data_IF_746451812946
#
_entry.id   IF_746451812946
#
_cell.length_a   1.000
_cell.length_b   1.000
_cell.length_c   1.000
_cell.angle_alpha   90.00
_cell.angle_beta   90.00
_cell.angle_gamma   90.00
#
_symmetry.space_group_name_H-M   'P 1'
#
loop_
_entity.id
_entity.type
_entity.pdbx_description
1 polymer ?
#
# COMPACT_ATOMS: atom_id res chain seq x y z
N UNK A 1 -28.87 1.57 -7.57
CA UNK A 1 -29.94 2.66 -7.29
C UNK A 1 -30.77 2.58 -6.40
N UNK A 2 -31.36 1.58 -6.22
CA UNK A 2 -32.24 1.83 -4.72
C UNK A 2 -32.21 2.12 -3.77
N UNK A 3 -30.48 2.21 -2.93
CA UNK A 3 -30.23 2.85 -2.11
C UNK A 3 -29.61 4.02 -2.29
N UNK A 4 -29.56 4.97 -2.90
CA UNK A 4 -29.63 6.63 -3.66
C UNK A 4 -30.85 7.03 -3.20
N UNK A 5 -31.90 6.56 -4.07
CA UNK A 5 -32.89 6.66 -3.96
C UNK A 5 -33.55 6.55 -2.37
N UNK A 6 -33.64 5.36 -1.50
CA UNK A 6 -34.08 5.46 0.05
C UNK A 6 -32.88 7.08 0.43
N UNK A 7 -31.88 6.75 0.54
CA UNK A 7 -30.97 8.48 1.12
C UNK A 7 -31.68 9.32 0.70
N UNK A 8 -32.00 9.58 -0.10
CA UNK A 8 -32.48 11.13 -0.81
C UNK A 8 -34.09 11.29 -0.76
N UNK A 9 -34.95 9.90 -0.19
CA UNK A 9 -36.44 10.12 0.41
C UNK A 9 -36.16 10.40 1.88
N UNK A 10 -34.66 9.67 2.71
CA UNK A 10 -35.24 10.19 3.93
C UNK A 10 -34.64 11.69 4.43
N UNK A 11 -33.64 11.61 3.60
CA UNK A 11 -32.53 12.93 4.18
C UNK A 11 -33.65 14.40 3.07
N UNK A 12 -34.56 14.18 2.18
CA UNK A 12 -34.99 15.23 1.34
C UNK A 12 -34.06 15.30 -0.03
N UNK A 13 -34.68 15.88 -1.29
CA UNK A 13 -34.05 15.91 -2.61
C UNK A 13 -32.60 16.59 -2.19
N UNK A 14 -32.26 17.22 -1.12
CA UNK A 14 -30.50 17.55 -1.25
C UNK A 14 -29.56 16.38 -0.72
N UNK A 15 -30.14 15.55 -0.54
CA UNK A 15 -29.18 14.66 0.11
C UNK A 15 -28.39 15.29 1.80
N UNK A 16 -27.71 14.41 1.59
CA UNK A 16 -26.63 15.25 3.10
C UNK A 16 -26.02 16.44 3.07
N UNK A 17 -25.39 17.40 3.75
CA UNK A 17 -24.99 18.57 3.99
C UNK A 17 -23.61 18.21 3.31
N UNK A 18 -22.95 16.87 4.25
CA UNK A 18 -21.17 17.26 3.78
C UNK A 18 -21.22 15.40 3.97
N UNK A 19 -20.73 15.06 2.86
CA UNK A 19 -20.18 13.71 2.93
C UNK A 19 -18.42 13.72 3.18
N UNK A 20 -18.35 12.88 3.82
CA UNK A 20 -16.67 12.48 4.12
C UNK A 20 -16.24 11.16 3.73
N UNK A 21 -15.07 11.22 2.74
CA UNK A 21 -14.79 10.22 1.92
C UNK A 21 -13.05 9.89 2.37
N UNK A 22 -13.03 8.77 3.28
CA UNK A 22 -11.40 8.62 3.78
C UNK A 22 -11.16 7.78 2.63
N UNK A 23 -9.54 7.77 2.17
CA UNK A 23 -9.20 7.03 1.28
C UNK A 23 -9.31 7.37 -0.12
N UNK A 24 -9.46 8.64 -0.25
CA UNK A 24 -10.26 9.21 -1.91
C UNK A 24 -9.38 8.77 -3.00
N UNK A 25 -8.40 8.13 -2.61
CA UNK A 25 -7.59 7.47 -3.96
C UNK A 25 -7.96 6.20 -4.55
N UNK A 26 -9.14 5.34 -3.72
CA UNK A 26 -9.53 4.55 -4.56
C UNK A 26 -10.66 5.10 -5.55
N UNK A 27 -10.72 6.51 -5.73
CA UNK A 27 -11.95 7.10 -7.25
C UNK A 27 -10.79 7.81 -7.78
N UNK A 28 -9.46 7.09 -8.11
CA UNK A 28 -8.72 7.72 -9.21
C UNK A 28 -8.86 7.15 -10.17
N UNK A 29 -9.41 6.49 -10.65
CA UNK A 29 -10.21 5.76 -12.02
C UNK A 29 -11.12 5.84 -12.72
N UNK A 30 -11.50 6.72 -13.04
CA UNK A 30 -13.24 7.16 -13.24
C UNK A 30 -13.39 6.36 -14.63
N UNK A 31 -13.09 5.43 -15.25
CA UNK A 31 -13.41 4.55 -16.50
C UNK A 31 -13.08 2.99 -15.94
N UNK A 32 -13.69 2.04 -16.57
CA UNK A 32 -13.31 0.70 -16.91
C UNK A 32 -13.71 -0.32 -15.79
N UNK A 33 -14.07 0.29 -14.41
CA UNK A 33 -14.18 -0.63 -13.31
C UNK A 33 -16.09 -0.72 -12.88
N UNK A 34 -16.42 -1.51 -12.38
CA UNK A 34 -17.89 -1.72 -11.54
C UNK A 34 -17.95 -0.46 -10.79
N UNK A 35 -16.43 -0.39 -9.88
CA UNK A 35 -16.68 0.23 -8.73
C UNK A 35 -17.39 1.71 -9.24
N UNK A 36 -16.29 1.73 -10.37
CA UNK A 36 -16.26 3.22 -10.71
C UNK A 36 -17.69 3.99 -11.65
N UNK A 37 -18.60 3.27 -12.47
CA UNK A 37 -19.89 2.83 -12.44
C UNK A 37 -20.58 3.01 -11.11
N UNK A 38 -20.66 2.13 -9.91
CA UNK A 38 -21.29 2.27 -8.99
C UNK A 38 -21.06 3.40 -8.11
N UNK A 39 -19.70 4.06 -8.16
CA UNK A 39 -19.59 5.27 -7.35
C UNK A 39 -20.19 6.40 -8.24
N UNK A 40 -20.18 6.77 -9.39
CA UNK A 40 -20.94 7.80 -10.76
C UNK A 40 -21.97 7.56 -9.99
N UNK A 41 -22.88 6.52 -10.10
CA UNK A 41 -24.37 6.30 -10.28
C UNK A 41 -25.00 6.31 -8.89
N UNK A 42 -24.13 6.25 -7.93
CA UNK A 42 -23.98 6.52 -6.28
C UNK A 42 -23.84 7.97 -5.82
N UNK A 43 -22.84 8.77 -6.39
CA UNK A 43 -22.62 9.95 -5.83
C UNK A 43 -23.47 11.04 -6.90
N UNK A 44 -23.87 10.89 -8.14
CA UNK A 44 -24.98 11.65 -8.89
C UNK A 44 -23.96 12.42 -9.60
N UNK A 45 -24.80 12.86 -10.80
CA UNK A 45 -23.93 14.29 -11.60
C UNK A 45 -24.62 15.25 -11.41
N UNK A 46 -23.97 16.47 -11.71
CA UNK A 46 -24.17 17.93 -11.46
C UNK A 46 -25.19 18.18 -10.59
N UNK A 47 -26.26 18.00 -11.64
CA UNK A 47 -27.84 18.04 -11.83
C UNK A 47 -28.91 17.36 -9.86
N UNK A 48 -27.78 16.46 -9.74
CA UNK A 48 -28.36 15.94 -8.98
C UNK A 48 -27.37 14.84 -7.57
N UNK A 49 -26.92 15.93 -7.19
CA UNK A 49 -25.64 15.43 -6.11
C UNK A 49 -26.34 14.44 -4.73
N UNK A 50 -25.40 13.29 -4.44
CA UNK A 50 -25.89 13.22 -3.25
C UNK A 50 -25.63 13.97 -2.37
N UNK A 51 -24.77 14.98 -2.26
CA UNK A 51 -24.92 15.99 -1.11
C UNK A 51 -24.13 16.83 -1.48
N UNK A 52 -24.30 18.24 -0.93
CA UNK A 52 -23.83 19.59 -1.14
C UNK A 52 -22.46 19.78 -1.17
N UNK A 53 -21.66 19.15 0.12
CA UNK A 53 -20.04 19.23 0.59
C UNK A 53 -19.80 17.81 0.47
N UNK A 54 -17.99 18.14 -0.27
CA UNK A 54 -17.43 16.80 0.29
C UNK A 54 -16.30 16.94 0.74
N UNK A 55 -15.69 16.71 1.39
CA UNK A 55 -14.44 16.71 1.83
C UNK A 55 -13.20 15.30 1.57
N UNK A 56 -12.75 15.18 0.91
CA UNK A 56 -11.73 14.09 0.89
C UNK A 56 -10.80 14.44 1.35
N UNK A 57 -10.34 12.77 1.84
CA UNK A 57 -9.26 12.64 2.78
C UNK A 57 -8.36 11.51 2.22
N UNK A 58 -6.90 12.03 1.89
CA UNK A 58 -5.89 10.84 1.43
C UNK A 58 -4.35 11.53 1.24
N UNK A 59 -3.41 10.46 1.93
CA UNK A 59 -2.16 11.00 1.81
C UNK A 59 -1.73 10.40 0.67
N UNK A 60 -2.28 10.18 -0.44
CA UNK A 60 -1.43 9.83 -1.65
C UNK A 60 -2.54 9.56 -3.29
N UNK A 61 -2.73 10.79 -3.52
CA UNK A 61 -3.86 11.42 -4.49
C UNK A 61 -3.79 11.05 -5.67
N UNK A 62 -2.22 11.46 -6.19
CA UNK A 62 -1.59 11.13 -7.40
C UNK A 62 -0.60 9.64 -7.17
N UNK A 63 -0.98 8.60 -7.56
CA UNK A 63 -0.44 7.24 -7.40
C UNK A 63 0.16 6.65 -8.50
N UNK A 64 -0.28 6.94 -9.63
CA UNK A 64 0.68 6.78 -10.95
C UNK A 64 0.38 7.40 -11.90
N UNK A 65 -0.34 8.68 -11.84
CA UNK A 65 -0.52 9.93 -13.23
C UNK A 65 -1.28 10.92 -12.14
N UNK A 66 -0.82 11.94 -12.70
CA UNK A 66 -1.09 13.45 -12.26
C UNK A 66 -3.04 13.47 -12.38
N UNK A 67 -3.56 12.72 -13.62
CA UNK A 67 -4.51 12.30 -13.98
C UNK A 67 -5.85 12.16 -12.46
N UNK A 68 -4.91 11.53 -11.96
CA UNK A 68 -5.73 10.62 -11.02
C UNK A 68 -6.14 11.70 -9.87
N UNK A 69 -5.81 12.58 -9.73
CA UNK A 69 -6.46 13.28 -8.83
C UNK A 69 -7.98 14.14 -9.02
N UNK A 70 -7.31 14.69 -10.75
CA UNK A 70 -8.67 15.33 -11.30
C UNK A 70 -9.78 14.12 -11.48
N UNK A 71 -9.62 12.58 -11.49
CA UNK A 71 -10.34 12.04 -11.50
C UNK A 71 -11.14 12.09 -10.50
N UNK A 72 -10.92 11.83 -8.94
CA UNK A 72 -11.22 11.94 -8.10
C UNK A 72 -11.97 12.98 -7.43
N UNK A 73 -11.62 14.44 -7.75
CA UNK A 73 -12.24 15.59 -7.44
C UNK A 73 -13.36 15.59 -8.36
N UNK A 74 -13.53 15.00 -9.91
CA UNK A 74 -14.79 15.05 -11.02
C UNK A 74 -15.98 14.59 -10.76
N UNK A 75 -15.63 13.41 -9.45
CA UNK A 75 -17.04 12.70 -9.18
C UNK A 75 -17.70 13.56 -8.46
N UNK A 76 -17.16 14.67 -7.79
CA UNK A 76 -17.50 15.92 -6.90
C UNK A 76 -18.37 17.60 -7.44
N UNK A 77 -17.77 17.57 -8.17
CA UNK A 77 -17.20 18.95 -8.80
C UNK A 77 -17.55 18.87 -10.67
N UNK A 78 -17.71 20.25 -10.88
CA UNK A 78 -17.73 19.99 -12.52
C UNK A 78 -16.58 20.42 -12.85
N UNK A 79 -15.34 19.66 -12.62
CA UNK A 79 -14.00 19.89 -13.00
C UNK A 79 -13.91 20.57 -14.44
N UNK A 80 -14.78 19.94 -15.37
CA UNK A 80 -14.33 19.92 -16.83
C UNK A 80 -14.60 21.40 -16.99
N UNK A 81 -15.77 21.93 -16.43
CA UNK A 81 -15.50 23.34 -16.80
C UNK A 81 -14.53 24.34 -15.96
N UNK A 82 -13.76 24.55 -15.62
CA UNK A 82 -12.98 25.00 -14.59
C UNK A 82 -11.63 24.75 -14.58
N UNK A 83 -11.44 23.13 -14.66
CA UNK A 83 -9.53 22.87 -14.93
C UNK A 83 -9.67 22.03 -16.25
N UNK A 84 -8.46 22.03 -17.03
CA UNK A 84 -7.99 21.28 -17.58
C UNK A 84 -7.67 19.56 -17.05
N UNK A 85 -7.57 18.42 -17.75
CA UNK A 85 -7.09 17.64 -17.20
C UNK A 85 -5.50 17.43 -16.49
N UNK A 86 -4.70 17.96 -16.96
CA UNK A 86 -3.71 18.17 -16.81
C UNK A 86 -3.12 19.22 -15.66
N UNK A 87 -3.94 20.43 -15.34
CA UNK A 87 -3.66 21.58 -14.23
C UNK A 87 -3.73 20.90 -13.25
N UNK A 88 -3.37 19.98 -12.85
CA UNK A 88 -3.08 19.40 -11.37
C UNK A 88 -3.01 19.91 -10.16
N UNK A 89 -1.68 21.92 -10.66
CA UNK A 89 -1.52 22.11 -9.66
C UNK A 89 -2.16 23.07 -9.13
N UNK A 90 -3.47 23.59 -9.88
CA UNK A 90 -4.21 25.26 -10.07
C UNK A 90 -4.99 23.90 -8.92
N UNK A 91 -5.74 22.90 -9.68
CA UNK A 91 -6.24 22.02 -8.33
C UNK A 91 -6.27 22.17 -7.03
N UNK A 92 -5.00 21.19 -6.84
CA UNK A 92 -4.40 21.32 -5.54
C UNK A 92 -3.91 22.72 -4.92
N UNK A 93 -3.66 23.47 -5.88
CA UNK A 93 -3.31 25.20 -4.75
C UNK A 93 -4.87 25.24 -4.21
N UNK A 94 -5.93 24.94 -4.79
CA UNK A 94 -7.24 25.88 -4.59
C UNK A 94 -8.06 24.81 -3.54
N UNK A 95 -7.67 23.84 -3.74
CA UNK A 95 -8.73 22.75 -3.18
C UNK A 95 -8.14 21.64 -1.90
N UNK A 96 -6.68 21.55 -1.88
CA UNK A 96 -5.77 20.66 -1.13
C UNK A 96 -5.04 21.21 -0.19
N UNK A 97 -5.29 20.78 0.84
CA UNK A 97 -4.30 20.93 1.87
C UNK A 97 -3.54 19.91 2.78
N UNK A 98 -2.08 20.13 2.67
CA UNK A 98 -1.29 18.70 2.70
C UNK A 98 -0.54 19.56 3.82
N UNK A 99 -0.35 18.79 4.55
CA UNK A 99 0.34 19.03 5.93
C UNK A 99 1.81 18.11 5.93
N UNK A 100 3.48 18.35 6.33
CA UNK A 100 4.17 17.85 6.15
C UNK A 100 4.32 17.14 7.77
N UNK A 101 4.71 15.93 8.13
CA UNK A 101 5.05 15.78 9.42
C UNK A 101 6.20 16.15 9.68
N UNK A 102 6.67 16.54 10.76
CA UNK A 102 8.22 17.33 11.11
C UNK A 102 8.32 16.76 12.78
N UNK A 103 9.80 16.05 12.77
CA UNK A 103 10.05 15.49 13.84
C UNK A 103 11.37 16.43 14.55
N UNK A 104 11.00 16.93 15.77
CA UNK A 104 11.98 17.99 16.34
C UNK A 104 13.09 16.83 16.98
N UNK A 105 14.09 17.17 16.07
CA UNK A 105 15.62 16.97 16.31
C UNK A 105 16.35 17.78 17.64
N UNK A 106 17.69 17.53 17.69
CA UNK A 106 17.98 18.05 18.96
C UNK A 106 18.08 19.57 18.53
N UNK A 107 18.37 20.25 17.75
CA UNK A 107 18.40 21.71 17.14
C UNK A 107 17.33 22.40 16.47
N UNK A 108 17.02 21.24 15.58
CA UNK A 108 15.39 21.87 15.15
C UNK A 108 15.17 21.09 14.31
N UNK A 109 13.49 21.47 14.19
CA UNK A 109 12.26 20.25 13.61
C UNK A 109 12.94 20.09 11.69
N UNK A 110 13.01 18.33 11.57
CA UNK A 110 13.47 17.94 10.42
C UNK A 110 11.78 17.46 9.47
N UNK A 111 11.28 17.48 8.61
CA UNK A 111 10.96 16.89 7.75
C UNK A 111 11.51 16.00 6.57
N UNK A 112 10.33 14.80 6.54
CA UNK A 112 11.37 13.76 5.68
C UNK A 112 12.17 13.73 5.02
N UNK A 113 11.48 14.97 4.05
CA UNK A 113 13.22 14.89 3.03
C UNK A 113 14.22 15.63 3.63
N UNK A 114 14.29 16.33 4.55
CA UNK A 114 15.61 16.43 5.55
C UNK A 114 16.25 15.55 6.27
N UNK A 115 15.43 14.52 6.77
CA UNK A 115 16.20 13.21 7.08
C UNK A 115 15.90 12.01 6.53
N UNK A 116 15.39 11.78 5.51
CA UNK A 116 15.80 10.51 5.07
C UNK A 116 16.53 10.51 3.44
N UNK A 117 18.07 9.51 3.84
CA UNK A 117 18.53 9.46 3.14
C UNK A 117 18.45 7.97 2.43
N UNK A 118 18.45 8.27 0.94
CA UNK A 118 17.70 6.88 0.60
C UNK A 118 19.43 6.26 0.32
N UNK A 119 20.20 5.43 0.59
CA UNK A 119 20.86 4.73 0.18
C UNK A 119 20.77 3.19 -0.74
N UNK A 120 21.28 3.54 -1.77
CA UNK A 120 21.33 2.02 -2.42
C UNK A 120 21.73 1.01 -1.94
N UNK A 121 21.87 -0.18 -1.64
CA UNK A 121 22.34 -1.35 -1.13
C UNK A 121 21.75 -2.67 -1.97
N UNK A 122 23.32 -2.86 -2.25
CA UNK A 122 23.39 -3.70 -3.18
C UNK A 122 23.50 -5.01 -2.28
N UNK A 123 22.05 -5.99 -2.69
CA UNK A 123 22.25 -7.64 -2.41
C UNK A 123 22.05 -8.51 -3.38
N UNK A 124 22.98 -9.29 -2.89
CA UNK A 124 22.89 -10.75 -3.93
C UNK A 124 23.04 -11.73 -2.70
N UNK A 125 22.80 -13.19 -4.06
CA UNK A 125 22.82 -14.33 -3.51
C UNK A 125 24.46 -14.88 -3.60
N UNK A 126 25.61 -13.95 -3.66
CA UNK A 126 26.97 -14.33 -4.02
C UNK A 126 26.69 -15.55 -2.68
N UNK A 127 27.38 -16.68 -2.78
CA UNK A 127 28.17 -17.69 -1.88
C UNK A 127 26.49 -18.07 -1.17
N UNK A 128 25.59 -17.92 -1.25
CA UNK A 128 24.23 -18.74 -0.47
C UNK A 128 23.18 -19.40 -1.76
N UNK A 129 24.18 -20.74 -2.06
CA UNK A 129 23.74 -21.07 -3.14
C UNK A 129 22.20 -21.99 -3.21
N UNK A 130 22.03 -22.28 -1.39
CA UNK A 130 20.85 -22.90 -1.16
C UNK A 130 19.97 -21.88 -1.01
N UNK A 131 20.20 -20.61 -0.46
CA UNK A 131 18.92 -19.78 -0.90
C UNK A 131 18.60 -19.02 -2.51
N UNK A 132 20.02 -19.27 -3.10
CA UNK A 132 19.34 -18.65 -4.42
C UNK A 132 18.63 -20.14 -4.85
N UNK A 133 18.62 -21.47 -4.32
CA UNK A 133 17.86 -22.46 -5.32
C UNK A 133 16.50 -22.38 -4.46
N UNK A 134 16.32 -21.99 -3.81
CA UNK A 134 15.19 -21.88 -2.80
C UNK A 134 14.31 -20.51 -3.31
N UNK A 135 14.99 -19.57 -3.67
CA UNK A 135 14.23 -18.37 -4.20
C UNK A 135 14.19 -18.87 -6.01
N UNK A 136 15.19 -19.38 -6.62
CA UNK A 136 14.86 -20.04 -8.43
C UNK A 136 13.40 -21.19 -8.17
N UNK A 137 13.45 -22.18 -7.14
CA UNK A 137 12.28 -23.15 -6.94
C UNK A 137 10.52 -22.30 -6.23
N UNK A 138 11.05 -21.29 -5.81
CA UNK A 138 9.69 -20.59 -5.22
C UNK A 138 9.27 -19.61 -6.43
N UNK A 139 9.72 -19.39 -7.51
CA UNK A 139 9.67 -17.94 -8.30
C UNK A 139 8.73 -19.59 -9.60
N UNK A 140 9.26 -20.70 -9.63
CA UNK A 140 9.26 -21.45 -10.69
C UNK A 140 7.59 -22.00 -10.38
N UNK A 141 7.39 -22.37 -9.00
CA UNK A 141 6.53 -22.70 -8.63
C UNK A 141 5.12 -21.60 -8.67
N UNK A 142 5.91 -20.84 -8.37
CA UNK A 142 4.62 -19.51 -8.89
C UNK A 142 3.73 -19.63 -9.84
N UNK A 143 4.94 -19.72 -10.83
CA UNK A 143 4.87 -19.17 -12.23
C UNK A 143 3.36 -20.37 -12.49
N UNK A 144 4.18 -21.72 -12.18
CA UNK A 144 3.35 -22.81 -12.57
C UNK A 144 1.92 -22.98 -11.86
N UNK A 145 1.75 -22.08 -10.62
CA UNK A 145 0.29 -21.60 -10.09
C UNK A 145 -0.42 -21.24 -10.72
N UNK A 146 0.35 -20.06 -11.12
CA UNK A 146 -0.44 -18.64 -12.08
C UNK A 146 -0.68 -19.25 -13.53
N UNK A 147 0.32 -19.95 -14.06
CA UNK A 147 -0.58 -20.42 -15.53
C UNK A 147 -1.72 -21.39 -15.25
N UNK A 148 -1.79 -22.19 -14.40
CA UNK A 148 -3.19 -23.07 -14.03
C UNK A 148 -4.29 -22.36 -13.70
N UNK A 149 -3.98 -21.37 -13.25
CA UNK A 149 -5.60 -20.51 -12.64
C UNK A 149 -5.64 -19.80 -13.90
N UNK A 150 -5.47 -19.77 -14.82
CA UNK A 150 -5.89 -19.41 -16.66
C UNK A 150 -6.12 -17.95 -16.27
N UNK A 151 -5.72 -17.09 -15.37
CA UNK A 151 -5.57 -15.78 -15.36
C UNK A 151 -4.60 -15.19 -16.34
N UNK A 152 -5.14 -15.30 -17.76
CA UNK A 152 -4.65 -14.75 -19.09
C UNK A 152 -5.30 -13.54 -19.33
N UNK A 153 -4.20 -12.65 -18.73
CA UNK A 153 -4.58 -10.99 -19.03
C UNK A 153 -4.02 -10.29 -18.21
N UNK A 154 -3.12 -10.52 -17.21
CA UNK A 154 -2.13 -9.72 -16.55
C UNK A 154 -0.65 -9.86 -16.41
N UNK A 155 -0.15 -10.13 -17.23
CA UNK A 155 1.66 -10.77 -16.81
C UNK A 155 1.94 -10.56 -16.19
N UNK A 156 3.12 -11.05 -15.89
CA UNK A 156 4.53 -10.97 -15.26
C UNK A 156 4.88 -10.20 -13.88
N UNK A 157 3.61 -9.37 -13.25
CA UNK A 157 3.50 -8.36 -12.22
C UNK A 157 3.53 -8.96 -10.62
N UNK A 158 3.00 -10.08 -10.80
CA UNK A 158 3.22 -10.78 -9.52
C UNK A 158 4.30 -11.35 -9.71
N UNK A 159 5.26 -11.27 -9.81
CA UNK A 159 5.99 -12.03 -9.18
C UNK A 159 6.56 -10.68 -7.77
N UNK A 160 7.62 -10.97 -6.93
CA UNK A 160 8.03 -10.09 -5.65
C UNK A 160 6.74 -10.39 -4.52
N UNK A 161 6.15 -11.32 -4.49
CA UNK A 161 5.76 -10.81 -2.70
C UNK A 161 6.46 -11.17 -1.59
N UNK A 162 7.57 -12.30 -1.94
CA UNK A 162 8.44 -12.63 -0.78
C UNK A 162 9.62 -11.34 -1.33
N UNK A 163 10.05 -10.76 -2.17
CA UNK A 163 11.20 -9.99 -2.14
C UNK A 163 10.78 -8.67 -2.51
N UNK A 164 9.40 -7.91 -2.68
CA UNK A 164 8.95 -6.73 -2.01
C UNK A 164 8.44 -6.50 -0.75
N UNK A 165 8.06 -8.06 -0.25
CA UNK A 165 7.33 -7.91 1.17
C UNK A 165 8.14 -7.70 2.24
N UNK A 166 6.81 -7.53 3.51
CA UNK A 166 7.31 -7.73 4.80
C UNK A 166 7.28 -9.53 5.41
N UNK A 167 7.09 -10.50 4.63
CA UNK A 167 6.77 -11.50 5.03
C UNK A 167 8.38 -12.18 5.24
N UNK A 168 8.48 -12.25 6.82
CA UNK A 168 9.73 -13.08 7.07
C UNK A 168 9.66 -14.37 7.70
N UNK A 169 10.20 -15.06 7.04
CA UNK A 169 10.72 -16.44 7.21
C UNK A 169 11.17 -16.82 8.74
N UNK A 170 10.06 -17.20 9.39
CA UNK A 170 10.87 -17.75 11.19
C UNK A 170 9.55 -17.85 12.12
N UNK A 171 8.18 -17.06 11.43
CA UNK A 171 6.77 -17.70 12.93
C UNK A 171 6.97 -18.78 12.28
N UNK A 172 7.46 -19.96 13.51
CA UNK A 172 6.40 -21.03 13.94
C UNK A 172 5.24 -20.93 13.73
N UNK A 173 3.91 -21.26 13.73
CA UNK A 173 2.88 -21.17 13.51
C UNK A 173 1.93 -21.16 15.25
N UNK A 174 3.13 -21.28 16.12
CA UNK A 174 2.59 -21.13 17.32
C UNK A 174 2.47 -19.77 18.25
N UNK A 175 3.20 -19.37 17.56
CA UNK A 175 3.08 -17.52 18.35
C UNK A 175 1.78 -16.71 17.70
N UNK A 176 0.96 -16.84 17.17
CA UNK A 176 -0.09 -16.03 16.61
C UNK A 176 -2.10 -16.30 16.68
N UNK A 177 -1.91 -17.31 18.21
CA UNK A 177 -3.57 -17.81 18.50
C UNK A 177 -2.91 -17.50 19.89
N UNK A 178 -3.45 -16.39 20.70
CA UNK A 178 -4.22 -16.22 21.65
C UNK A 178 -4.57 -14.77 22.12
N UNK A 179 -5.12 -14.35 21.53
CA UNK A 179 -6.19 -12.65 21.53
C UNK A 179 -7.50 -12.91 20.64
N UNK A 180 -8.61 -13.65 21.34
CA UNK A 180 -9.62 -13.80 20.73
C UNK A 180 -10.37 -11.48 20.68
N UNK A 181 -10.09 -10.94 19.89
CA UNK A 181 -11.05 -9.75 20.22
C UNK A 181 -11.75 -10.41 18.56
N UNK A 182 -13.26 -10.35 18.50
CA UNK A 182 -13.68 -9.80 17.42
C UNK A 182 -13.72 -8.62 16.60
N UNK A 183 -12.68 -7.67 16.40
CA UNK A 183 -13.10 -6.70 15.60
C UNK A 183 -12.31 -6.88 14.48
N UNK A 184 -11.09 -8.04 14.56
CA UNK A 184 -10.19 -8.43 13.37
C UNK A 184 -10.50 -9.09 11.91
N UNK A 185 -11.94 -9.03 11.69
CA UNK A 185 -12.79 -9.89 10.41
C UNK A 185 -12.15 -8.95 9.33
N UNK A 186 -12.37 -7.25 9.16
CA UNK A 186 -12.20 -6.38 8.19
C UNK A 186 -11.01 -6.51 8.09
N UNK A 187 -9.83 -6.66 8.74
CA UNK A 187 -8.22 -6.53 8.59
C UNK A 187 -7.35 -7.70 8.08
N UNK A 188 -8.25 -8.97 7.82
CA UNK A 188 -7.43 -9.96 7.42
C UNK A 188 -7.03 -10.23 5.91
N UNK A 189 -7.84 -9.89 4.93
CA UNK A 189 -7.68 -9.72 3.50
C UNK A 189 -6.76 -8.59 3.28
N UNK A 190 -6.03 -8.12 3.98
CA UNK A 190 -4.66 -7.10 3.46
C UNK A 190 -3.35 -7.76 3.80
N UNK A 191 -3.54 -8.89 4.50
CA UNK A 191 -2.19 -9.13 5.15
C UNK A 191 -1.81 -10.62 4.75
N UNK A 192 -2.39 -11.09 3.27
CA UNK A 192 -2.30 -13.01 2.68
C UNK A 192 -2.04 -12.15 1.08
N UNK A 193 -0.57 -12.15 0.97
CA UNK A 193 -0.16 -12.38 -0.20
C UNK A 193 -0.82 -13.83 -1.14
N UNK A 194 -1.35 -13.43 -2.23
CA UNK A 194 -1.50 -14.86 -2.58
C UNK A 194 -0.92 -16.01 -2.90
N UNK A 195 0.40 -15.52 -2.89
CA UNK A 195 1.58 -16.64 -2.78
C UNK A 195 2.15 -16.56 -1.23
N UNK A 196 1.28 -16.53 -0.15
CA UNK A 196 1.75 -17.00 1.31
C UNK A 196 1.97 -17.74 1.66
N UNK A 197 0.81 -18.71 1.01
CA UNK A 197 0.75 -20.26 1.57
C UNK A 197 2.14 -21.07 0.66
N UNK A 198 2.21 -20.92 -0.27
CA UNK A 198 3.09 -21.50 -1.64
C UNK A 198 4.31 -21.13 -0.45
N UNK A 199 4.87 -20.40 -0.06
CA UNK A 199 5.87 -20.08 0.43
C UNK A 199 6.42 -20.34 1.64
N UNK A 200 5.26 -20.37 2.92
CA UNK A 200 5.23 -21.09 3.90
C UNK A 200 5.38 -22.75 3.72
N UNK A 201 4.90 -23.35 2.78
CA UNK A 201 5.32 -24.75 2.44
C UNK A 201 6.24 -24.39 1.98
N UNK A 202 6.96 -23.88 1.47
CA UNK A 202 8.52 -23.81 0.77
C UNK A 202 9.71 -23.94 1.92
N UNK A 203 9.18 -22.95 2.61
CA UNK A 203 9.61 -22.43 3.98
C UNK A 203 10.49 -24.01 4.86
N UNK A 204 8.94 -24.46 5.33
CA UNK A 204 8.78 -25.92 5.73
C UNK A 204 9.74 -26.65 5.51
N UNK A 205 9.56 -27.29 4.40
CA UNK A 205 10.53 -28.09 3.52
C UNK A 205 11.85 -27.88 3.56
N UNK A 206 12.27 -26.42 3.37
CA UNK A 206 13.61 -25.84 3.94
C UNK A 206 14.22 -26.01 5.22
N UNK A 207 13.41 -25.93 5.81
CA UNK A 207 13.39 -25.65 7.08
C UNK A 207 13.47 -27.59 7.53
N UNK A 208 12.96 -28.48 7.39
CA UNK A 208 12.34 -29.83 7.71
C UNK A 208 14.21 -30.37 7.07
N UNK A 209 14.80 -29.79 6.00
CA UNK A 209 16.20 -30.41 5.62
C UNK A 209 17.44 -29.69 6.24
N UNK A 210 17.57 -28.28 5.90
CA UNK A 210 18.31 -27.56 6.70
C UNK A 210 18.13 -27.23 8.48
N UNK A 211 17.35 -27.59 9.08
CA UNK A 211 17.11 -26.98 10.24
C UNK A 211 17.39 -25.60 10.59
N UNK A 212 17.25 -24.76 9.59
CA UNK A 212 16.81 -23.43 9.71
C UNK A 212 16.35 -22.57 8.43
N UNK A 213 16.19 -21.10 8.44
CA UNK A 213 15.70 -20.56 7.73
C UNK A 213 16.12 -20.19 6.39
N UNK A 214 15.96 -19.97 4.82
CA UNK A 214 16.11 -19.75 4.18
C UNK A 214 16.96 -18.16 3.84
N UNK A 215 18.46 -18.02 3.46
CA UNK A 215 18.63 -16.73 4.21
C UNK A 215 17.99 -15.50 3.36
N UNK A 216 17.91 -14.41 3.67
CA UNK A 216 17.39 -13.24 2.89
C UNK A 216 18.15 -12.35 2.19
N UNK A 217 18.58 -12.11 1.37
CA UNK A 217 19.38 -10.86 0.72
C UNK A 217 19.29 -9.68 1.38
N UNK A 218 17.91 -9.03 1.17
CA UNK A 218 17.44 -7.52 1.41
C UNK A 218 17.80 -7.30 2.87
N UNK A 219 17.12 -8.20 3.68
CA UNK A 219 16.78 -8.50 5.21
C UNK A 219 18.24 -8.46 5.76
N UNK A 220 19.01 -9.48 5.37
CA UNK A 220 20.18 -10.09 5.90
C UNK A 220 21.57 -8.70 5.77
N UNK A 221 21.50 -8.07 4.29
CA UNK A 221 22.33 -7.05 4.22
C UNK A 221 21.35 -5.74 5.24
N UNK A 222 20.32 -5.80 5.50
CA UNK A 222 19.95 -4.65 5.99
C UNK A 222 20.44 -4.90 7.54
N UNK A 223 20.42 -5.64 7.96
CA UNK A 223 20.62 -6.28 9.54
C UNK A 223 22.04 -6.07 9.66
N UNK A 224 22.54 -6.65 9.06
CA UNK A 224 24.42 -6.47 9.04
C UNK A 224 24.71 -4.93 8.70
N UNK A 225 24.49 -4.06 8.01
CA UNK A 225 24.33 -2.74 7.98
C UNK A 225 24.12 -2.13 9.06
N UNK A 226 22.67 -2.25 9.99
CA UNK A 226 22.38 -2.08 11.02
C UNK A 226 23.47 -1.72 12.07
N UNK A 227 23.99 -3.23 12.37
CA UNK A 227 24.45 -4.02 13.34
C UNK A 227 26.27 -3.81 13.25
N UNK A 228 26.54 -3.17 12.41
CA UNK A 228 27.83 -3.20 12.21
C UNK A 228 28.68 -1.73 13.55
N UNK A 229 27.60 -0.92 13.78
CA UNK A 229 28.39 -0.18 14.70
C UNK A 229 27.63 -0.71 16.08
N UNK A 230 27.41 -1.03 17.33
CA UNK A 230 26.95 -1.46 18.71
C UNK A 230 26.64 -0.35 18.90
N UNK A 231 24.91 -0.27 19.03
CA UNK A 231 23.70 1.02 19.33
C UNK A 231 24.21 1.77 21.23
N UNK A 232 24.83 0.63 21.72
CA UNK A 232 25.32 1.20 23.15
C UNK A 232 26.95 1.12 23.43
N UNK A 233 27.46 1.13 22.11
CA UNK A 233 28.86 1.09 22.35
C UNK A 233 29.27 3.00 22.79
N UNK A 234 28.45 3.74 23.59
CA UNK A 234 28.89 4.78 23.78
C UNK A 234 30.47 4.80 24.04
N UNK A 235 30.55 6.40 22.58
CA UNK A 235 32.12 6.63 22.39
C UNK A 235 32.94 6.95 23.63
N UNK A 236 33.34 5.91 24.01
CA UNK A 236 34.14 6.59 25.32
C UNK A 236 35.97 6.73 24.01
N UNK A 237 35.94 8.22 24.32
CA UNK A 237 36.96 8.76 23.67
C UNK A 237 36.83 10.21 23.60
N UNK A 238 36.62 11.09 24.76
CA UNK A 238 37.06 12.81 25.03
C UNK A 238 38.46 12.08 25.99
N UNK A 239 39.70 11.97 25.24
CA UNK A 239 40.32 12.29 26.28
C UNK A 239 41.23 13.68 25.34
N UNK A 240 41.14 14.85 26.17
CA UNK A 240 42.04 15.82 25.87
C UNK A 240 42.46 16.62 24.55
#
# INVERSE_FOLDING_TARGET
MLYRQQIKQALGKGGFDLIIIDEAHYFRNRSGSQRAAAAQAFFGDAQDRLGSNVLLLTATPNHSASRNVYDIFSYFSDMPKRYAEDDVRALMNDFAIRRLRKMQGRESSHSKYEYRHERASISSFTNKMDAELFFALYQKQLVVQLDKEKKAGGGRRMLYGYLEGFESTGSTASERDNSSDEEGQIHNDFNHAPDSALLNSLTRQFHDIYNRFPDHPKYDTLVEACFTSDPFKAVSAATL
#
